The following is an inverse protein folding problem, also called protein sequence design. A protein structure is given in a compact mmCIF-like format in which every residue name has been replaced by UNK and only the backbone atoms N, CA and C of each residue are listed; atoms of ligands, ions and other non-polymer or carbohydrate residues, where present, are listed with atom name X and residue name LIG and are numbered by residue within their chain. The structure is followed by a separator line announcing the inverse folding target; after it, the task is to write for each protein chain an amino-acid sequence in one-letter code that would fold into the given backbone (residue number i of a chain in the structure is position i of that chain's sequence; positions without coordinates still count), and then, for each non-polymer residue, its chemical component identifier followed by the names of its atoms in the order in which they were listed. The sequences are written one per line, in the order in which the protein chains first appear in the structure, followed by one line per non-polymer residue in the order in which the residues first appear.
data_IF_314442743029
#
_entry.id   IF_314442743029
#
_cell.length_a   1.000
_cell.length_b   1.000
_cell.length_c   1.000
_cell.angle_alpha   90.00
_cell.angle_beta   90.00
_cell.angle_gamma   90.00
#
_symmetry.space_group_name_H-M   'P 1'
#
loop_
_entity.id
_entity.type
_entity.pdbx_description
1 polymer ?
#
# COMPACT_ATOMS: atom_id res chain seq x y z
N UNK A 1 -28.73 -16.65 -26.97
CA UNK A 1 -29.76 -16.93 -25.79
C UNK A 1 -29.74 -15.91 -24.84
N UNK A 2 -30.85 -14.65 -25.60
CA UNK A 2 -30.97 -13.85 -24.72
C UNK A 2 -31.69 -13.79 -23.07
N UNK A 3 -31.24 -13.22 -22.30
CA UNK A 3 -32.34 -12.84 -20.95
C UNK A 3 -32.16 -11.26 -20.65
N UNK A 4 -33.36 -10.38 -20.93
CA UNK A 4 -32.86 -9.16 -20.38
C UNK A 4 -33.46 -9.13 -18.88
N UNK A 5 -33.30 -8.41 -18.00
CA UNK A 5 -33.77 -8.16 -16.91
C UNK A 5 -34.08 -6.89 -16.98
N UNK A 6 -35.52 -6.08 -17.41
CA UNK A 6 -36.01 -5.31 -16.92
C UNK A 6 -36.76 -4.95 -15.46
N UNK A 7 -36.64 -4.12 -14.64
CA UNK A 7 -36.84 -4.41 -13.54
C UNK A 7 -38.47 -3.40 -13.97
N UNK A 8 -39.67 -3.80 -12.70
CA UNK A 8 -40.88 -3.11 -12.97
C UNK A 8 -41.06 -2.67 -11.42
N UNK A 9 -40.57 -0.79 -11.97
CA UNK A 9 -40.99 -0.01 -10.88
C UNK A 9 -42.04 1.35 -11.30
N UNK A 10 -42.22 1.26 -12.53
CA UNK A 10 -42.61 2.66 -13.11
C UNK A 10 -44.51 2.85 -12.76
N UNK A 11 -45.17 2.07 -12.29
CA UNK A 11 -46.55 2.01 -12.07
C UNK A 11 -47.40 2.54 -10.95
N UNK A 12 -46.83 3.30 -10.18
CA UNK A 12 -47.46 3.63 -8.83
C UNK A 12 -47.86 5.00 -8.65
N UNK A 13 -47.88 6.35 -9.40
CA UNK A 13 -47.88 7.27 -9.55
C UNK A 13 -49.34 8.43 -10.08
N UNK A 14 -50.30 7.31 -9.93
CA UNK A 14 -51.52 7.81 -10.98
C UNK A 14 -52.62 7.37 -10.22
N UNK A 15 -52.95 7.21 -9.13
CA UNK A 15 -54.38 6.73 -8.34
C UNK A 15 -54.80 7.21 -7.21
N UNK A 16 -55.00 8.79 -6.74
CA UNK A 16 -55.91 8.63 -5.63
C UNK A 16 -56.29 10.84 -5.43
N UNK A 17 -57.34 10.46 -6.50
CA UNK A 17 -58.23 11.76 -6.49
C UNK A 17 -59.18 11.69 -5.20
N UNK A 18 -59.56 13.12 -4.95
CA UNK A 18 -61.01 13.33 -4.28
C UNK A 18 -60.89 13.42 -2.41
N UNK A 19 -60.19 13.45 -2.16
CA UNK A 19 -60.25 13.60 -0.44
C UNK A 19 -60.14 15.48 -0.37
N UNK A 20 -61.37 16.42 -0.10
CA UNK A 20 -61.31 17.22 0.25
C UNK A 20 -60.37 17.69 1.27
N UNK A 21 -59.51 19.17 1.22
CA UNK A 21 -58.58 19.49 2.00
C UNK A 21 -59.26 20.64 3.01
N UNK A 22 -59.16 19.93 4.12
CA UNK A 22 -59.24 21.40 5.09
C UNK A 22 -58.41 22.04 5.25
N UNK A 23 -58.68 23.37 5.12
CA UNK A 23 -58.00 24.72 5.20
C UNK A 23 -57.17 24.40 6.80
N UNK A 24 -55.83 24.36 7.15
CA UNK A 24 -55.55 24.31 8.30
C UNK A 24 -54.61 25.38 8.26
N UNK A 25 -54.91 26.87 9.17
CA UNK A 25 -54.38 27.98 8.91
C UNK A 25 -52.77 27.92 9.81
N UNK A 26 -51.90 28.63 9.12
CA UNK A 26 -51.04 29.08 9.64
C UNK A 26 -49.50 27.83 9.77
N UNK A 27 -49.49 27.54 8.25
CA UNK A 27 -47.73 26.89 8.20
C UNK A 27 -46.77 27.93 8.08
N UNK A 28 -45.92 28.31 8.73
CA UNK A 28 -44.75 29.06 8.72
C UNK A 28 -44.43 28.03 7.67
N UNK A 29 -44.04 29.02 6.89
CA UNK A 29 -43.08 28.87 5.69
C UNK A 29 -41.51 28.69 6.40
N UNK A 30 -41.33 27.56 6.74
CA UNK A 30 -39.94 27.54 6.87
C UNK A 30 -39.74 26.86 5.30
N UNK A 31 -38.42 27.17 5.28
CA UNK A 31 -37.40 27.76 3.96
C UNK A 31 -36.67 26.21 4.40
N UNK A 32 -37.31 24.91 4.13
CA UNK A 32 -36.53 23.73 3.88
C UNK A 32 -36.40 23.40 2.23
N UNK A 33 -35.10 24.36 2.57
CA UNK A 33 -34.69 23.57 1.71
C UNK A 33 -34.05 22.08 1.97
N UNK A 34 -34.65 21.32 1.15
CA UNK A 34 -34.31 19.51 1.64
C UNK A 34 -33.05 19.72 1.05
N UNK A 35 -32.16 19.23 2.21
CA UNK A 35 -31.22 18.74 2.40
C UNK A 35 -31.04 17.81 1.38
N UNK A 36 -31.79 16.44 1.49
CA UNK A 36 -31.71 15.71 0.81
C UNK A 36 -32.00 15.54 -1.51
N UNK A 37 -32.13 17.22 -1.58
CA UNK A 37 -32.29 17.11 -2.54
C UNK A 37 -30.71 18.38 -3.10
N UNK A 38 -30.42 18.51 -2.26
CA UNK A 38 -28.92 18.98 -2.63
C UNK A 38 -27.83 18.16 -3.04
N UNK A 39 -27.84 16.70 -1.78
CA UNK A 39 -27.22 15.78 -1.89
C UNK A 39 -27.12 15.07 -3.05
N UNK A 40 -28.55 14.77 -3.68
CA UNK A 40 -28.77 13.97 -5.25
C UNK A 40 -27.94 15.25 -6.38
N UNK A 41 -28.07 16.38 -6.17
CA UNK A 41 -27.37 16.96 -7.37
C UNK A 41 -26.10 17.11 -7.30
N UNK A 42 -25.19 16.68 -6.22
CA UNK A 42 -24.01 16.46 -6.29
C UNK A 42 -23.78 14.90 -6.14
N UNK A 43 -23.95 14.22 -6.12
CA UNK A 43 -23.76 12.60 -6.86
C UNK A 43 -23.88 12.72 -8.10
N UNK A 44 -24.84 13.44 -8.70
CA UNK A 44 -25.39 13.44 -10.22
C UNK A 44 -23.81 14.06 -10.92
N UNK A 45 -23.26 15.18 -10.41
CA UNK A 45 -22.05 15.88 -10.91
C UNK A 45 -21.17 14.92 -10.87
N UNK A 46 -20.98 14.62 -9.40
CA UNK A 46 -19.69 13.41 -9.84
C UNK A 46 -19.85 12.52 -10.72
N UNK A 47 -21.19 11.60 -10.85
CA UNK A 47 -21.12 10.76 -11.76
C UNK A 47 -20.75 11.26 -13.65
N UNK A 48 -21.23 12.12 -13.38
CA UNK A 48 -21.23 13.12 -15.09
C UNK A 48 -19.27 12.85 -15.11
N UNK A 49 -18.79 13.47 -13.97
CA UNK A 49 -17.51 14.20 -14.16
C UNK A 49 -16.23 12.80 -14.13
N UNK A 50 -16.93 11.58 -13.41
CA UNK A 50 -16.26 9.67 -14.02
C UNK A 50 -16.53 9.71 -14.52
N UNK A 51 -17.87 9.63 -15.47
CA UNK A 51 -17.58 9.21 -17.01
C UNK A 51 -17.25 9.89 -17.91
N UNK A 52 -16.60 11.19 -17.91
CA UNK A 52 -15.41 11.79 -18.54
C UNK A 52 -14.19 11.42 -18.35
N UNK A 53 -14.05 10.62 -16.79
CA UNK A 53 -12.82 10.41 -16.47
C UNK A 53 -11.57 11.05 -15.60
N UNK A 54 -12.98 12.49 -15.27
CA UNK A 54 -12.23 13.56 -14.64
C UNK A 54 -13.27 13.27 -13.41
N UNK A 55 -12.71 14.08 -12.18
CA UNK A 55 -12.94 13.68 -10.67
C UNK A 55 -12.74 15.16 -9.75
N UNK A 56 -13.51 15.24 -8.55
CA UNK A 56 -13.94 15.96 -8.22
C UNK A 56 -12.69 16.74 -7.07
N UNK A 57 -12.06 17.48 -6.94
CA UNK A 57 -11.17 18.05 -5.55
C UNK A 57 -9.92 18.70 -6.10
N UNK A 58 -9.15 19.23 -4.92
CA UNK A 58 -8.24 19.99 -5.11
C UNK A 58 -6.37 19.16 -4.60
N UNK A 59 -5.83 18.87 -6.24
CA UNK A 59 -4.77 18.01 -6.13
C UNK A 59 -4.07 18.39 -5.18
N UNK A 60 -3.91 19.78 -4.78
CA UNK A 60 -2.94 20.45 -3.53
C UNK A 60 -3.26 20.28 -1.90
N UNK A 61 -4.86 20.01 -2.16
CA UNK A 61 -5.44 19.48 -1.22
C UNK A 61 -5.08 17.95 -0.81
N UNK A 62 -5.13 17.23 -1.60
CA UNK A 62 -4.91 15.80 -1.68
C UNK A 62 -3.42 15.65 -1.46
N UNK A 63 -2.67 16.40 -1.62
CA UNK A 63 -1.09 15.99 -1.61
C UNK A 63 -0.67 16.44 -0.35
N UNK A 64 -1.30 17.68 0.21
CA UNK A 64 -1.03 18.10 1.89
C UNK A 64 -2.13 16.75 2.72
N UNK A 65 -3.23 16.16 2.36
CA UNK A 65 -3.13 15.19 3.79
C UNK A 65 -2.12 13.94 3.17
N UNK A 66 -1.99 13.80 1.81
CA UNK A 66 -1.26 12.67 2.17
C UNK A 66 0.78 12.84 2.86
N UNK A 67 0.56 13.84 2.62
CA UNK A 67 1.70 14.37 3.94
C UNK A 67 1.62 13.59 4.80
N UNK A 68 1.12 13.68 5.46
CA UNK A 68 0.21 13.29 6.98
C UNK A 68 1.22 11.04 6.73
N UNK A 69 1.06 11.27 6.05
CA UNK A 69 1.69 9.35 5.39
C UNK A 69 3.27 9.35 5.87
N UNK A 70 3.68 9.94 5.51
CA UNK A 70 5.48 9.86 6.39
C UNK A 70 5.80 10.30 7.22
N UNK A 71 4.76 11.70 7.74
CA UNK A 71 4.74 12.23 8.83
C UNK A 71 4.64 10.79 10.05
N UNK A 72 3.41 10.52 9.89
CA UNK A 72 2.95 9.38 10.86
C UNK A 72 3.92 8.54 11.33
N UNK A 73 4.62 7.87 9.60
CA UNK A 73 5.40 6.71 9.76
C UNK A 73 6.77 7.23 10.23
N UNK A 74 7.15 8.49 10.23
CA UNK A 74 8.49 8.54 10.75
C UNK A 74 8.07 9.00 12.28
N UNK A 75 7.08 9.25 13.07
CA UNK A 75 6.49 9.37 14.63
C UNK A 75 6.72 8.03 14.84
N UNK A 76 5.70 7.08 13.92
CA UNK A 76 5.79 5.94 14.57
C UNK A 76 7.32 5.03 14.75
N UNK A 77 7.86 5.15 13.49
CA UNK A 77 9.72 4.82 13.33
C UNK A 77 10.35 4.73 14.21
N UNK A 78 10.27 6.44 14.63
CA UNK A 78 11.23 7.09 15.99
C UNK A 78 10.34 6.73 17.31
N UNK A 79 9.28 6.30 17.40
CA UNK A 79 8.63 5.65 18.84
C UNK A 79 9.26 4.21 19.22
N UNK A 80 9.07 3.43 17.91
CA UNK A 80 9.47 1.46 17.67
C UNK A 80 11.43 1.97 17.94
N UNK A 81 11.94 2.54 17.73
CA UNK A 81 13.07 3.36 17.81
C UNK A 81 13.74 3.93 19.50
N UNK A 82 13.10 4.68 19.95
CA UNK A 82 13.17 4.69 21.35
C UNK A 82 12.61 3.26 22.24
N UNK A 83 11.88 3.12 21.69
CA UNK A 83 10.86 2.20 22.62
C UNK A 83 12.06 0.89 23.35
N UNK A 84 12.93 0.24 22.30
CA UNK A 84 14.60 -0.58 23.21
C UNK A 84 14.96 0.38 24.40
N UNK A 85 15.04 1.65 24.16
CA UNK A 85 15.76 2.66 25.02
C UNK A 85 15.56 2.59 26.56
N UNK A 86 13.59 3.02 26.18
CA UNK A 86 13.26 3.57 27.43
C UNK A 86 12.37 1.79 28.14
N UNK A 87 12.23 1.26 27.59
CA UNK A 87 11.34 -0.06 27.92
C UNK A 87 12.23 -1.35 28.33
N UNK A 88 13.16 -0.99 27.95
CA UNK A 88 14.17 -2.55 27.76
C UNK A 88 15.68 -1.62 28.11
N UNK A 89 16.01 -1.23 29.41
CA UNK A 89 17.17 -0.83 29.34
C UNK A 89 18.47 -1.62 30.04
N UNK A 90 19.42 -1.95 28.83
CA UNK A 90 20.53 -2.95 29.17
C UNK A 90 21.26 -2.67 30.69
N UNK A 91 21.27 -3.64 31.06
CA UNK A 91 22.52 -3.12 32.47
C UNK A 91 23.76 -3.43 32.16
N UNK A 92 24.20 -4.06 31.12
CA UNK A 92 25.41 -4.08 30.96
C UNK A 92 25.46 -3.27 29.35
N UNK A 93 26.41 -2.21 29.83
CA UNK A 93 27.46 -1.70 28.81
C UNK A 93 27.73 -2.66 27.68
N UNK A 94 27.26 -2.70 26.25
CA UNK A 94 27.59 -4.01 25.51
C UNK A 94 29.32 -3.66 24.50
N UNK A 95 30.29 -3.88 24.40
CA UNK A 95 31.92 -3.47 23.95
C UNK A 95 31.42 -3.73 22.63
N UNK A 96 30.79 -3.44 21.32
CA UNK A 96 30.73 -4.00 19.86
C UNK A 96 32.26 -3.34 19.34
N UNK A 97 32.97 -4.61 18.78
CA UNK A 97 34.20 -4.28 18.38
C UNK A 97 33.12 -4.11 16.88
N UNK A 98 33.16 -2.87 16.16
CA UNK A 98 32.15 -2.91 14.46
C UNK A 98 32.88 -1.37 13.92
N UNK A 99 33.39 -1.62 13.01
CA UNK A 99 34.13 -0.79 12.33
C UNK A 99 33.16 0.73 12.28
N UNK A 100 31.53 0.55 12.37
CA UNK A 100 30.57 1.32 12.31
C UNK A 100 30.04 1.82 13.83
N UNK A 101 30.19 2.56 14.71
CA UNK A 101 28.70 2.45 15.29
C UNK A 101 27.60 1.79 15.36
N UNK A 102 27.28 1.12 16.47
CA UNK A 102 26.39 0.72 16.70
C UNK A 102 25.13 2.45 16.48
N UNK A 103 23.90 1.91 16.27
CA UNK A 103 22.90 0.96 15.30
C UNK A 103 23.25 0.81 13.78
N UNK A 104 24.14 1.70 13.10
CA UNK A 104 23.98 1.63 11.87
C UNK A 104 24.33 0.33 11.11
N UNK A 105 24.98 -0.33 11.35
CA UNK A 105 25.63 -1.58 11.10
C UNK A 105 24.70 -2.53 10.68
N UNK A 106 23.17 -2.53 11.33
CA UNK A 106 22.18 -3.58 11.67
C UNK A 106 21.46 -2.92 10.83
N UNK A 107 21.22 -1.35 10.61
CA UNK A 107 20.13 -0.15 9.70
C UNK A 107 20.58 -0.92 8.35
N UNK A 108 22.02 -0.67 7.82
CA UNK A 108 22.45 -0.68 7.01
C UNK A 108 22.58 -2.50 5.93
N UNK A 109 23.10 -3.39 6.75
CA UNK A 109 22.94 -4.48 6.19
C UNK A 109 21.97 -5.25 5.98
N UNK A 110 20.71 -4.61 7.24
CA UNK A 110 19.09 -5.24 6.87
C UNK A 110 18.61 -4.55 5.37
N UNK A 111 18.78 -3.29 5.72
CA UNK A 111 18.34 -2.10 4.01
C UNK A 111 18.95 -2.61 3.03
N UNK A 112 20.26 -3.31 3.12
CA UNK A 112 20.66 -4.03 1.35
C UNK A 112 19.96 -5.22 1.53
N UNK A 113 19.72 -5.70 2.64
CA UNK A 113 18.92 -7.49 2.03
C UNK A 113 17.80 -7.04 1.42
N UNK A 114 17.07 -5.76 2.36
CA UNK A 114 15.83 -5.54 1.75
C UNK A 114 15.82 -5.13 0.22
N UNK A 115 16.83 -4.30 0.09
CA UNK A 115 16.82 -3.70 -1.62
C UNK A 115 17.34 -4.68 -2.45
N UNK A 116 18.24 -6.08 -2.35
CA UNK A 116 18.27 -7.43 -2.63
C UNK A 116 17.04 -7.86 -3.14
N UNK A 117 16.15 -8.35 -2.02
CA UNK A 117 15.25 -8.79 -2.27
C UNK A 117 14.01 -7.70 -2.92
N UNK A 118 13.89 -6.92 -2.78
CA UNK A 118 13.46 -5.83 -4.19
C UNK A 118 13.57 -6.08 -5.52
N UNK A 119 14.95 -6.24 -5.77
CA UNK A 119 15.46 -5.92 -7.27
C UNK A 119 15.16 -7.58 -7.56
N UNK A 120 15.14 -8.74 -6.54
CA UNK A 120 15.09 -9.66 -6.97
C UNK A 120 13.67 -10.17 -7.47
N UNK A 121 12.22 -9.42 -7.35
CA UNK A 121 11.13 -9.53 -7.53
C UNK A 121 11.08 -9.78 -9.28
N UNK A 122 10.95 -8.54 -9.90
CA UNK A 122 11.65 -8.90 -11.72
C UNK A 122 11.50 -10.04 -12.13
N UNK A 123 12.99 -10.56 -11.67
CA UNK A 123 13.94 -11.80 -12.09
C UNK A 123 12.92 -13.53 -11.57
N UNK A 124 12.41 -12.90 -10.49
CA UNK A 124 11.75 -14.01 -9.76
C UNK A 124 10.39 -14.01 -10.50
N UNK A 125 9.70 -13.27 -11.09
CA UNK A 125 8.53 -13.39 -11.98
C UNK A 125 8.62 -13.18 -13.20
N UNK A 126 9.71 -13.07 -13.74
CA UNK A 126 10.22 -13.84 -15.15
C UNK A 126 10.66 -15.18 -15.17
N UNK A 127 11.30 -15.70 -14.16
CA UNK A 127 11.45 -17.31 -14.01
C UNK A 127 9.86 -17.50 -13.49
N UNK A 128 9.54 -17.22 -12.73
CA UNK A 128 7.86 -17.69 -12.66
C UNK A 128 6.89 -18.00 -13.99
N UNK A 129 7.13 -16.92 -14.79
CA UNK A 129 6.51 -16.93 -15.78
C UNK A 129 6.95 -18.08 -16.57
N UNK A 130 8.11 -17.89 -16.84
CA UNK A 130 8.91 -18.79 -18.07
C UNK A 130 8.54 -20.52 -17.66
N UNK A 131 8.58 -20.89 -16.46
CA UNK A 131 8.27 -21.96 -15.71
C UNK A 131 6.89 -22.48 -15.92
N UNK A 132 5.94 -21.76 -15.48
CA UNK A 132 4.27 -22.11 -15.84
C UNK A 132 4.26 -22.54 -17.67
N UNK A 133 4.78 -21.13 -18.33
CA UNK A 133 5.09 -21.27 -20.21
C UNK A 133 5.34 -22.40 -20.34
N UNK A 134 6.33 -23.31 -19.40
CA UNK A 134 7.24 -24.29 -19.99
C UNK A 134 6.09 -25.41 -19.41
N UNK A 135 5.27 -25.63 -18.59
CA UNK A 135 4.65 -26.28 -17.91
C UNK A 135 2.91 -26.43 -18.63
N UNK A 136 2.93 -25.33 -19.56
CA UNK A 136 1.38 -25.30 -19.82
C UNK A 136 0.39 -25.17 -18.97
N UNK A 137 0.71 -23.99 -18.36
CA UNK A 137 -0.22 -23.98 -17.10
C UNK A 137 -0.76 -22.48 -17.49
N UNK A 138 -1.85 -22.81 -18.06
CA UNK A 138 -2.45 -21.58 -19.15
C UNK A 138 -2.96 -20.52 -18.42
N UNK A 139 -3.36 -20.64 -17.09
CA UNK A 139 -3.87 -19.28 -16.28
C UNK A 139 -2.49 -18.21 -16.08
N UNK A 140 -2.90 -17.22 -16.14
CA UNK A 140 -2.08 -15.83 -16.09
C UNK A 140 -1.75 -15.69 -14.09
N UNK A 141 -2.86 -16.37 -13.62
CA UNK A 141 -2.68 -16.29 -12.28
C UNK A 141 -2.03 -17.09 -11.36
N UNK A 142 -1.42 -18.14 -11.54
CA UNK A 142 -0.31 -19.09 -11.53
C UNK A 142 1.00 -18.65 -11.39
N UNK A 143 1.29 -18.16 -12.32
CA UNK A 143 2.10 -17.18 -12.33
C UNK A 143 2.44 -16.29 -11.46
N UNK A 144 1.78 -15.61 -10.97
CA UNK A 144 1.59 -14.44 -10.26
C UNK A 144 1.31 -14.91 -9.08
N UNK A 145 1.03 -16.30 -8.23
CA UNK A 145 0.75 -16.62 -6.91
C UNK A 145 2.27 -17.33 -6.86
N UNK A 146 2.36 -18.42 -7.75
CA UNK A 146 4.02 -19.14 -7.55
C UNK A 146 5.27 -17.42 -7.18
N UNK A 147 5.78 -16.78 -7.95
CA UNK A 147 6.13 -15.43 -8.29
C UNK A 147 6.09 -14.94 -6.63
N UNK A 148 4.93 -14.57 -6.07
CA UNK A 148 4.41 -14.10 -4.73
C UNK A 148 4.86 -15.35 -4.21
N UNK A 149 4.76 -16.30 -4.04
CA UNK A 149 5.07 -16.97 -2.74
C UNK A 149 6.65 -17.78 -2.73
N UNK A 150 7.06 -17.72 -3.95
CA UNK A 150 8.53 -17.69 -4.34
C UNK A 150 9.54 -16.27 -4.12
N UNK A 151 9.02 -15.41 -3.92
CA UNK A 151 9.28 -14.41 -3.71
C UNK A 151 9.80 -13.55 -1.79
N UNK A 152 8.20 -14.35 -1.43
CA UNK A 152 8.17 -14.25 -0.02
C UNK A 152 8.85 -15.69 0.73
N UNK A 153 9.14 -16.72 0.17
CA UNK A 153 10.24 -17.50 0.78
C UNK A 153 12.01 -16.79 0.70
N UNK A 154 12.32 -16.23 -0.39
CA UNK A 154 13.45 -15.58 -0.53
C UNK A 154 13.34 -14.11 0.41
N UNK A 155 12.62 -13.52 0.67
CA UNK A 155 12.19 -12.47 1.73
C UNK A 155 12.64 -12.56 3.10
N UNK A 156 11.97 -13.63 2.94
CA UNK A 156 12.30 -14.40 4.55
C UNK A 156 13.46 -14.86 4.74
N UNK A 157 14.18 -15.84 3.94
CA UNK A 157 15.53 -16.39 3.99
C UNK A 157 16.57 -15.09 4.25
N UNK A 158 16.27 -13.97 3.28
CA UNK A 158 17.50 -13.32 3.30
C UNK A 158 16.79 -11.97 4.61
N UNK A 159 16.07 -12.24 5.32
CA UNK A 159 15.73 -11.44 6.72
C UNK A 159 16.48 -12.49 7.76
N UNK A 160 16.29 -13.79 8.09
CA UNK A 160 16.75 -14.63 8.42
C UNK A 160 18.50 -14.45 8.34
N UNK A 161 19.04 -14.42 7.25
CA UNK A 161 20.46 -14.61 6.69
C UNK A 161 21.18 -13.30 7.30
N UNK A 162 20.12 -11.91 7.78
CA UNK A 162 21.16 -10.84 8.46
C UNK A 162 21.80 -11.16 9.87
N UNK A 163 20.82 -12.36 10.75
CA UNK A 163 21.40 -12.67 12.05
C UNK A 163 22.50 -13.19 11.74
N UNK A 164 23.37 -14.42 11.21
CA UNK A 164 24.31 -14.94 11.20
C UNK A 164 25.05 -13.76 10.57
N UNK A 165 25.15 -12.81 9.36
CA UNK A 165 25.96 -11.70 8.50
C UNK A 165 26.48 -10.98 10.03
N UNK A 166 25.24 -10.33 10.44
CA UNK A 166 25.48 -9.43 11.42
C UNK A 166 26.36 -10.20 13.23
N UNK A 167 26.38 -11.74 13.06
CA UNK A 167 26.90 -12.43 14.49
C UNK A 167 26.48 -11.95 15.13
N UNK A 168 25.15 -11.80 15.48
CA UNK A 168 24.08 -11.59 16.57
C UNK A 168 24.53 -12.44 17.61
N UNK A 169 24.59 -13.83 17.11
CA UNK A 169 24.77 -14.67 17.98
C UNK A 169 25.52 -14.85 18.99
N UNK A 170 26.94 -14.03 18.42
CA UNK A 170 27.94 -13.77 19.53
C UNK A 170 27.23 -12.79 20.92
N UNK A 171 26.21 -11.93 20.86
CA UNK A 171 26.26 -11.04 22.08
C UNK A 171 24.93 -11.70 22.67
N UNK A 172 24.65 -13.19 22.48
CA UNK A 172 24.07 -13.82 23.85
C UNK A 172 24.73 -14.18 25.23
N UNK A 173 23.70 -13.74 26.24
CA UNK A 173 24.43 -13.80 27.61
C UNK A 173 23.44 -15.25 28.21
N UNK A 174 22.66 -15.16 28.08
CA UNK A 174 21.63 -16.36 28.59
C UNK A 174 21.76 -17.44 27.46
N UNK A 175 20.99 -18.44 28.24
CA UNK A 175 20.95 -19.85 27.08
C UNK A 175 19.30 -19.70 26.50
N UNK A 176 19.02 -18.94 26.94
CA UNK A 176 17.52 -18.76 25.99
C UNK A 176 17.18 -17.32 25.86
N UNK A 177 16.98 -17.05 24.43
CA UNK A 177 17.01 -15.44 23.80
C UNK A 177 16.05 -14.61 25.39
N UNK A 178 16.28 -13.57 25.53
CA UNK A 178 15.61 -12.71 26.54
C UNK A 178 15.60 -11.23 26.17
N UNK A 179 15.28 -10.54 26.70
CA UNK A 179 15.25 -9.34 26.32
C UNK A 179 16.55 -8.06 26.85
N UNK A 180 17.14 -9.19 27.94
CA UNK A 180 18.53 -8.97 28.68
C UNK A 180 19.23 -9.12 28.36
N UNK A 181 19.32 -9.82 26.52
CA UNK A 181 20.51 -9.65 25.69
C UNK A 181 20.74 -8.14 25.04
N UNK A 182 22.18 -8.15 24.98
CA UNK A 182 22.45 -7.07 23.63
C UNK A 182 21.84 -7.67 22.50
N UNK A 183 21.77 -8.98 22.00
CA UNK A 183 21.38 -9.43 20.61
C UNK A 183 19.59 -8.53 20.59
N UNK A 184 18.93 -8.72 21.91
CA UNK A 184 17.72 -7.97 21.47
C UNK A 184 17.58 -6.88 20.86
N UNK A 185 18.20 -6.06 21.25
CA UNK A 185 18.34 -4.37 20.40
C UNK A 185 19.18 -4.75 19.25
N UNK A 186 19.98 -5.48 18.68
CA UNK A 186 20.46 -5.75 17.32
C UNK A 186 19.44 -6.21 16.51
N UNK A 187 18.63 -7.57 17.11
CA UNK A 187 17.67 -7.35 15.91
C UNK A 187 16.70 -6.75 15.98
N UNK A 188 16.34 -5.96 17.47
CA UNK A 188 15.10 -4.88 16.73
C UNK A 188 15.98 -3.40 15.71
N UNK A 189 17.15 -3.78 15.79
CA UNK A 189 17.21 -2.69 14.72
C UNK A 189 17.72 -3.09 13.41
N UNK A 190 18.34 -4.07 13.51
CA UNK A 190 17.88 -5.02 11.87
C UNK A 190 16.32 -5.04 11.42
N UNK A 191 15.27 -5.39 12.40
CA UNK A 191 14.28 -5.45 11.63
C UNK A 191 13.83 -3.61 11.49
N UNK A 192 14.42 -2.62 12.16
CA UNK A 192 14.03 -1.37 11.83
C UNK A 192 13.85 -0.94 10.63
N UNK A 193 15.58 -1.42 10.01
CA UNK A 193 16.21 -1.46 8.52
C UNK A 193 15.45 -1.42 7.46
N UNK A 194 14.95 -2.76 7.96
CA UNK A 194 14.25 -3.33 6.67
C UNK A 194 12.97 -2.79 6.83
N UNK A 195 12.29 -2.48 8.09
CA UNK A 195 11.07 -1.85 7.93
C UNK A 195 10.82 -0.43 7.14
N UNK A 196 12.23 0.27 7.38
CA UNK A 196 12.57 1.87 7.20
C UNK A 196 12.55 1.44 5.63
N UNK A 197 13.29 1.08 5.00
CA UNK A 197 13.27 0.99 3.79
C UNK A 197 11.72 0.15 2.60
N UNK A 198 11.13 -0.26 3.68
CA UNK A 198 9.64 -0.72 3.24
C UNK A 198 8.80 0.09 3.22
N UNK A 199 8.85 0.94 4.16
CA UNK A 199 8.26 2.51 4.15
C UNK A 199 8.38 3.34 3.50
N UNK A 200 9.39 3.56 3.36
CA UNK A 200 10.18 4.77 1.70
C UNK A 200 9.58 4.28 0.89
N UNK A 201 10.15 2.87 0.00
CA UNK A 201 9.64 2.75 -1.16
C UNK A 201 8.02 2.62 -1.24
N UNK A 202 7.74 2.11 -0.27
CA UNK A 202 5.59 2.43 -0.53
C UNK A 202 5.26 3.50 -0.27
N UNK A 203 6.12 4.34 0.50
CA UNK A 203 5.43 5.69 0.18
C UNK A 203 5.63 6.88 -0.92
N UNK A 204 7.18 6.35 -1.56
CA UNK A 204 7.45 6.65 -2.85
C UNK A 204 6.09 6.35 -4.26
N UNK A 205 5.90 4.96 -3.61
CA UNK A 205 4.76 4.60 -4.76
C UNK A 205 3.69 5.31 -4.66
N UNK A 206 3.28 5.56 -3.31
CA UNK A 206 1.83 6.52 -2.95
C UNK A 206 1.78 7.63 -3.71
N UNK A 207 2.92 8.17 -3.59
CA UNK A 207 2.84 9.22 -4.45
C UNK A 207 3.10 9.54 -5.63
N UNK A 208 3.55 8.74 -6.23
CA UNK A 208 3.67 7.96 -7.74
C UNK A 208 1.84 7.55 -8.14
N UNK A 209 1.43 7.33 -7.09
CA UNK A 209 0.06 7.09 -7.61
C UNK A 209 -1.04 8.15 -7.63
N UNK A 210 -0.51 8.96 -6.85
CA UNK A 210 -1.45 10.19 -6.30
C UNK A 210 -1.03 11.32 -7.80
N UNK A 211 0.14 11.06 -8.51
CA UNK A 211 0.74 11.98 -9.10
C UNK A 211 -0.32 12.02 -10.25
N UNK A 212 -0.35 10.39 -10.97
CA UNK A 212 -2.07 9.99 -11.85
C UNK A 212 -3.12 10.66 -12.34
N UNK A 213 -3.39 11.21 -11.02
CA UNK A 213 -4.53 11.86 -10.95
C UNK A 213 -4.47 13.62 -11.23
N UNK A 214 -3.13 14.12 -11.22
CA UNK A 214 -2.78 15.49 -11.01
C UNK A 214 -3.14 16.44 -12.51
N UNK A 215 -3.30 15.75 -13.64
CA UNK A 215 -4.36 16.61 -14.67
C UNK A 215 -6.01 16.39 -14.56
N UNK A 216 -6.25 15.47 -13.63
CA UNK A 216 -7.72 15.11 -14.28
C UNK A 216 -8.49 15.69 -13.20
N UNK A 217 -7.89 15.80 -11.72
CA UNK A 217 -8.30 16.42 -10.66
C UNK A 217 -9.40 17.88 -11.06
N UNK A 218 -10.26 18.56 -10.79
CA UNK A 218 -11.00 19.23 -11.20
C UNK A 218 -11.01 20.11 -9.62
N UNK A 219 -10.99 21.71 -9.61
CA UNK A 219 -11.22 22.33 -8.45
C UNK A 219 -12.40 22.99 -8.19
N UNK A 220 -13.12 22.88 -7.53
CA UNK A 220 -14.49 23.75 -7.32
C UNK A 220 -15.07 25.03 -8.31
N UNK A 221 -13.68 25.90 -8.19
CA UNK A 221 -13.81 26.93 -8.68
C UNK A 221 -13.48 26.71 -10.41
N UNK A 222 -12.93 25.83 -10.84
CA UNK A 222 -13.00 25.14 -12.06
C UNK A 222 -14.13 24.77 -12.70
N UNK A 223 -14.85 24.00 -11.78
CA UNK A 223 -15.84 23.37 -11.96
C UNK A 223 -17.15 24.79 -12.34
N UNK A 224 -17.38 25.89 -11.72
CA UNK A 224 -17.85 26.97 -11.69
C UNK A 224 -18.06 27.57 -13.11
N UNK A 225 -16.56 27.74 -13.39
CA UNK A 225 -16.40 28.76 -14.81
C UNK A 225 -16.62 27.58 -15.90
N UNK A 226 -16.96 26.16 -15.89
CA UNK A 226 -16.71 25.25 -16.71
C UNK A 226 -18.22 25.04 -17.25
N UNK A 227 -19.39 24.93 -15.78
CA UNK A 227 -20.63 24.92 -16.06
C UNK A 227 -21.21 26.26 -16.47
N UNK A 228 -20.55 27.36 -16.37
CA UNK A 228 -20.51 28.92 -17.23
C UNK A 228 -20.48 28.97 -18.64
N UNK A 229 -19.11 28.27 -18.84
CA UNK A 229 -19.00 28.04 -20.53
C UNK A 229 -19.97 26.94 -20.95
N UNK A 230 -20.62 25.74 -20.44
CA UNK A 230 -21.21 25.31 -21.27
C UNK A 230 -22.90 25.83 -21.03
N UNK A 231 -23.03 26.59 -20.28
CA UNK A 231 -24.28 27.01 -20.21
C UNK A 231 -24.23 28.71 -21.69
N UNK A 232 -23.49 29.49 -21.28
CA UNK A 232 -22.89 30.04 -22.25
C UNK A 232 -22.54 29.38 -23.93
N UNK A 233 -22.09 28.54 -24.04
CA UNK A 233 -21.56 27.18 -25.03
C UNK A 233 -22.94 27.45 -25.47
N UNK A 234 -23.59 26.51 -24.76
CA UNK A 234 -25.20 26.10 -25.14
C UNK A 234 -25.92 27.36 -25.54
N UNK A 235 -26.21 28.36 -24.58
CA UNK A 235 -26.54 29.69 -25.34
C UNK A 235 -26.38 30.59 -27.03
N UNK A 236 -24.79 30.06 -26.90
CA UNK A 236 -23.87 30.58 -27.94
C UNK A 236 -24.21 29.46 -29.72
N UNK A 237 -24.55 28.00 -29.32
CA UNK A 237 -24.40 26.86 -29.86
C UNK A 237 -25.80 27.42 -31.06
N UNK A 238 -26.97 28.32 -29.91
CA UNK A 238 -28.16 28.15 -30.95
C UNK A 238 -27.87 29.88 -31.86
N UNK A 239 -26.60 30.13 -32.49
CA UNK A 239 -26.31 31.12 -33.14
C UNK A 239 -25.15 31.42 -34.14
N UNK A 240 -24.59 29.80 -34.12
CA UNK A 240 -23.78 29.39 -35.04
C UNK A 240 -23.83 28.50 -36.17
N UNK A 241 -25.16 28.70 -37.06
CA UNK A 241 -25.30 28.11 -37.99
C UNK A 241 -25.31 29.33 -39.39
N UNK A 242 -23.67 29.45 -39.71
CA UNK A 242 -23.36 30.64 -40.33
C UNK A 242 -21.88 30.66 -40.42
N UNK A 243 -20.59 29.56 -40.42
CA UNK A 243 -19.52 30.05 -40.82
C UNK A 243 -18.48 28.82 -41.25
N UNK A 244 -19.06 28.04 -42.37
CA UNK A 244 -18.15 27.16 -42.91
C UNK A 244 -16.60 28.36 -43.93
N UNK A 245 -15.79 27.13 -44.18
CA UNK A 245 -14.54 27.69 -44.56
C UNK A 245 -13.80 28.47 -43.96
N UNK A 246 -12.32 27.89 -44.02
CA UNK A 246 -10.95 28.27 -44.75
C UNK A 246 -10.21 27.15 -44.42
N UNK A 247 -9.83 25.90 -45.08
CA UNK A 247 -8.75 25.10 -45.26
C UNK A 247 -7.67 25.75 -46.27
N UNK A 248 -6.60 26.24 -45.41
CA UNK A 248 -5.34 27.04 -46.35
C UNK A 248 -3.98 26.32 -46.01
N UNK A 249 -3.62 25.46 -47.24
CA UNK A 249 -2.30 24.45 -46.42
C UNK A 249 -1.19 24.93 -47.75
N UNK A 250 -0.55 25.95 -46.44
CA UNK A 250 0.81 25.97 -47.08
C UNK A 250 2.19 25.21 -46.54
N UNK A 251 2.57 24.31 -47.44
CA UNK A 251 3.81 23.05 -48.01
C UNK A 251 5.57 23.96 -47.48
N UNK A 252 5.68 23.78 -46.78
CA UNK A 252 6.95 24.21 -46.37
C UNK A 252 7.66 22.92 -45.23
N UNK A 253 8.75 22.62 -45.90
CA UNK A 253 9.78 21.59 -45.11
C UNK A 253 9.82 21.98 -43.43
N UNK A 254 9.09 21.87 -42.33
CA UNK A 254 8.60 22.30 -41.90
C UNK A 254 9.40 22.10 -39.61
N UNK A 255 9.50 23.00 -39.03
CA UNK A 255 9.29 22.72 -37.79
C UNK A 255 8.18 22.22 -37.07
N UNK A 256 6.88 21.62 -38.24
CA UNK A 256 6.05 20.93 -37.42
C UNK A 256 6.67 19.20 -37.63
N UNK A 257 7.64 18.66 -38.34
CA UNK A 257 8.00 17.54 -37.38
C UNK A 257 8.30 17.03 -36.30
N UNK A 258 8.74 18.23 -35.67
CA UNK A 258 9.33 18.25 -34.28
C UNK A 258 7.97 18.32 -33.64
N UNK A 259 7.45 19.59 -33.69
CA UNK A 259 6.01 19.55 -32.78
C UNK A 259 4.97 18.54 -33.15
N UNK A 260 5.21 17.70 -33.99
CA UNK A 260 4.42 16.78 -34.02
C UNK A 260 4.81 15.41 -33.42
N UNK A 261 6.33 14.87 -33.21
CA UNK A 261 7.04 14.50 -32.31
C UNK A 261 6.71 14.60 -31.06
N UNK A 262 6.66 15.88 -30.33
CA UNK A 262 6.68 16.51 -28.87
C UNK A 262 4.87 16.12 -28.81
N UNK A 263 3.65 16.22 -29.81
CA UNK A 263 2.38 16.17 -29.42
C UNK A 263 2.20 14.40 -29.56
N UNK A 264 2.69 13.58 -29.99
CA UNK A 264 2.42 12.12 -29.99
C UNK A 264 3.36 11.64 -28.83
N UNK A 265 4.62 12.39 -28.15
CA UNK A 265 5.44 12.32 -26.95
C UNK A 265 4.11 12.49 -26.23
N UNK A 266 3.26 13.78 -25.88
CA UNK A 266 2.60 13.96 -24.81
C UNK A 266 1.46 13.41 -25.06
N UNK A 267 0.74 12.72 -26.04
CA UNK A 267 -0.27 12.10 -26.52
C UNK A 267 0.06 10.33 -25.95
N UNK A 268 1.40 9.94 -26.07
CA UNK A 268 1.59 8.54 -25.49
C UNK A 268 1.49 8.83 -23.73
N UNK A 269 2.14 9.69 -23.24
CA UNK A 269 3.00 9.99 -21.74
C UNK A 269 1.10 10.13 -21.16
N UNK A 270 0.22 10.81 -21.97
CA UNK A 270 -1.19 10.61 -21.38
C UNK A 270 -1.90 9.71 -21.55
N UNK A 271 -1.55 8.60 -22.58
CA UNK A 271 -2.44 7.43 -22.74
C UNK A 271 -1.91 6.34 -21.39
N UNK A 272 -0.03 7.12 -21.38
CA UNK A 272 0.15 6.07 -20.13
C UNK A 272 -0.28 6.04 -19.19
N UNK A 273 -0.29 7.28 -18.49
CA UNK A 273 -0.96 8.01 -17.55
C UNK A 273 -2.45 7.27 -17.54
N UNK A 274 -3.11 7.78 -18.35
CA UNK A 274 -4.67 6.75 -18.04
C UNK A 274 -4.86 5.60 -18.16
N UNK A 275 -3.88 4.67 -18.92
CA UNK A 275 -4.00 3.13 -18.21
C UNK A 275 -3.25 2.99 -17.22
N UNK A 276 -2.18 3.46 -16.60
CA UNK A 276 -1.72 3.14 -15.06
C UNK A 276 -2.89 3.57 -14.15
N UNK A 277 -3.58 4.73 -14.22
CA UNK A 277 -4.80 4.93 -13.74
C UNK A 277 -5.75 4.34 -13.47
N UNK A 278 -6.15 3.52 -14.90
CA UNK A 278 -7.30 2.55 -14.69
C UNK A 278 -6.75 1.15 -14.36
N UNK A 279 -5.50 0.84 -14.11
CA UNK A 279 -5.09 -0.40 -13.71
C UNK A 279 -4.78 -0.67 -12.33
N UNK A 280 -4.68 1.10 -11.46
CA UNK A 280 -4.57 1.33 -10.14
C UNK A 280 -6.12 0.89 -9.71
N UNK A 281 -6.61 1.72 -10.51
CA UNK A 281 -8.63 1.76 -10.14
C UNK A 281 -8.90 0.43 -9.84
N UNK A 282 -8.51 -0.60 -11.32
CA UNK A 282 -9.27 -1.81 -11.11
C UNK A 282 -8.22 -2.63 -9.92
N UNK A 283 -7.31 -2.50 -9.20
CA UNK A 283 -6.49 -3.09 -8.32
C UNK A 283 -6.97 -2.67 -6.98
N UNK A 284 -7.78 -1.72 -6.59
CA UNK A 284 -8.25 -1.19 -5.28
C UNK A 284 -9.37 -1.57 -5.42
N UNK A 285 -10.64 -1.55 -6.70
CA UNK A 285 -11.49 -1.50 -6.93
C UNK A 285 -12.62 -0.25 -6.76
N UNK A 286 -11.89 0.94 -6.33
CA UNK A 286 -12.48 2.36 -6.32
C UNK A 286 -11.33 3.06 -6.63
N UNK A 287 -11.14 4.49 -7.20
CA UNK A 287 -10.40 5.62 -7.88
C UNK A 287 -9.62 5.89 -5.99
N UNK A 288 -8.08 5.53 -6.56
CA UNK A 288 -7.30 6.38 -5.21
C UNK A 288 -7.40 7.28 -4.41
N UNK A 289 -8.04 8.50 -4.85
CA UNK A 289 -7.92 9.92 -4.25
C UNK A 289 -9.40 9.51 -3.58
N UNK A 290 -10.09 8.46 -3.61
CA UNK A 290 -11.25 8.55 -2.52
C UNK A 290 -10.90 7.55 -0.95
N UNK A 291 -9.49 6.89 -1.33
CA UNK A 291 -9.26 5.94 -0.36
C UNK A 291 -8.44 7.53 0.75
N UNK A 292 -9.49 7.33 2.08
CA UNK A 292 -9.24 7.84 2.69
C UNK A 292 -7.31 7.92 3.41
N UNK A 293 -6.74 9.14 3.55
CA UNK A 293 -5.25 9.30 4.12
C UNK A 293 -4.86 8.27 5.60
N UNK A 294 -5.96 8.47 6.00
CA UNK A 294 -5.56 7.25 7.32
C UNK A 294 -5.47 5.74 7.23
N UNK A 295 -5.84 5.34 5.81
CA UNK A 295 -5.72 4.10 5.37
C UNK A 295 -4.35 4.08 5.11
N UNK A 296 -3.76 4.27 3.89
CA UNK A 296 -2.20 4.53 4.14
C UNK A 296 -1.65 4.59 5.03
N UNK A 297 -1.66 5.75 6.23
CA UNK A 297 -1.16 5.71 7.61
C UNK A 297 -1.25 4.56 8.27
N UNK A 298 -2.17 3.96 8.61
CA UNK A 298 -2.17 2.77 9.19
C UNK A 298 -1.71 1.71 8.68
N UNK A 299 -1.51 1.30 7.21
CA UNK A 299 -0.72 0.03 6.45
C UNK A 299 0.48 0.68 6.38
N UNK A 300 1.29 1.66 6.90
CA UNK A 300 2.85 2.45 7.20
C UNK A 300 2.69 1.50 8.30
N UNK A 301 2.37 1.80 9.53
CA UNK A 301 1.96 1.21 10.91
C UNK A 301 2.08 -0.08 10.58
N UNK A 302 1.09 -0.94 10.32
CA UNK A 302 1.46 -1.80 10.00
C UNK A 302 2.19 -2.87 9.49
N UNK A 303 2.63 -2.18 8.34
CA UNK A 303 4.15 -2.69 7.66
C UNK A 303 5.51 -2.83 9.15
N UNK A 304 5.62 -1.70 9.50
CA UNK A 304 6.68 -1.48 10.65
C UNK A 304 6.17 -2.48 11.46
N UNK A 305 4.99 -2.75 12.17
CA UNK A 305 4.74 -3.58 13.46
C UNK A 305 4.71 -4.70 13.19
N UNK A 306 4.20 -5.30 11.87
CA UNK A 306 4.91 -6.68 11.24
C UNK A 306 5.98 -7.01 10.82
N UNK A 307 6.83 -5.97 10.24
CA UNK A 307 7.66 -6.44 9.95
C UNK A 307 9.12 -6.39 11.31
N UNK A 308 8.96 -5.98 12.22
CA UNK A 308 9.49 -5.91 13.20
C UNK A 308 9.05 -7.16 13.92
N UNK A 309 7.71 -7.89 14.21
CA UNK A 309 7.29 -8.76 15.00
C UNK A 309 7.73 -10.06 14.15
N UNK A 310 7.81 -10.02 12.71
CA UNK A 310 8.16 -11.44 12.06
C UNK A 310 9.74 -11.33 12.32
N UNK A 311 10.90 -9.99 11.89
CA UNK A 311 11.91 -10.20 12.59
C UNK A 311 12.38 -11.11 13.90
N UNK A 312 11.52 -10.53 14.84
CA UNK A 312 11.99 -11.20 16.42
C UNK A 312 11.72 -12.92 16.47
N UNK A 313 10.46 -12.95 15.86
CA UNK A 313 9.64 -14.30 15.99
C UNK A 313 11.25 -15.11 15.70
N UNK A 314 11.53 -14.82 14.09
CA UNK A 314 12.64 -15.30 13.11
C UNK A 314 13.68 -15.80 13.83
N UNK A 315 14.43 -13.93 14.25
CA UNK A 315 15.57 -14.37 15.17
C UNK A 315 15.60 -15.07 16.25
N UNK A 316 14.87 -15.22 17.01
CA UNK A 316 14.42 -16.07 18.57
C UNK A 316 14.40 -17.43 18.14
N UNK A 317 13.86 -17.42 16.98
CA UNK A 317 13.91 -19.40 16.80
C UNK A 317 15.34 -19.47 16.18
N UNK A 318 16.30 -18.57 15.27
CA UNK A 318 17.15 -18.74 14.84
C UNK A 318 18.14 -19.07 15.80
N UNK A 319 18.50 -18.50 17.15
CA UNK A 319 19.75 -18.44 17.79
C UNK A 319 18.72 -19.38 18.89
N UNK A 320 17.94 -20.10 18.75
CA UNK A 320 17.56 -21.56 19.45
C UNK A 320 17.87 -23.00 18.98
N UNK A 321 18.29 -22.60 17.69
CA UNK A 321 18.44 -23.73 16.60
C UNK A 321 19.78 -24.49 16.77
N UNK A 322 19.92 -25.74 16.42
CA UNK A 322 21.24 -26.15 16.37
C UNK A 322 21.84 -25.79 15.14
N UNK A 323 21.75 -25.13 14.04
CA UNK A 323 22.10 -25.22 13.25
C UNK A 323 23.27 -24.02 13.32
N UNK A 324 23.12 -23.12 14.35
CA UNK A 324 24.26 -22.39 14.71
C UNK A 324 25.54 -23.03 15.15
N UNK A 325 25.31 -23.87 15.38
CA UNK A 325 26.76 -25.11 16.21
C UNK A 325 27.48 -25.69 14.77
N UNK A 326 26.54 -25.95 13.48
CA UNK A 326 27.73 -26.36 12.64
C UNK A 326 28.48 -25.15 12.10
N UNK A 327 28.34 -24.23 12.18
CA UNK A 327 28.68 -23.20 11.49
C UNK A 327 29.70 -21.95 12.54
N UNK A 328 29.27 -22.51 13.98
CA UNK A 328 30.10 -21.70 14.77
C UNK A 328 30.93 -22.68 15.73
N UNK A 329 31.05 -23.64 15.31
CA UNK A 329 32.16 -25.47 16.41
C UNK A 329 33.93 -25.15 16.04
N UNK A 330 34.24 -23.49 15.04
CA UNK A 330 35.68 -23.56 14.73
C UNK A 330 36.06 -22.68 15.90
N UNK A 331 35.11 -22.25 17.12
CA UNK A 331 35.54 -20.67 17.50
C UNK A 331 35.55 -20.33 19.06
N UNK A 332 34.49 -20.82 20.00
CA UNK A 332 34.48 -20.78 21.34
C UNK A 332 33.49 -22.01 22.50
N UNK A 333 34.15 -21.89 23.60
CA UNK A 333 33.12 -22.79 24.55
C UNK A 333 32.11 -22.06 25.23
N UNK A 334 31.29 -21.73 24.37
CA UNK A 334 29.99 -21.51 24.81
C UNK A 334 29.18 -22.49 25.49
N UNK A 335 28.74 -22.28 26.83
CA UNK A 335 28.09 -23.36 27.43
C UNK A 335 26.84 -23.84 26.85
N UNK A 336 26.36 -24.99 27.44
CA UNK A 336 25.35 -26.14 27.03
C UNK A 336 24.50 -25.90 26.49
N UNK A 337 23.95 -24.84 25.68
CA UNK A 337 22.35 -24.21 25.49
C UNK A 337 21.63 -25.76 25.44
N UNK A 338 20.83 -25.85 26.01
CA UNK A 338 19.19 -26.92 25.51
C UNK A 338 18.88 -26.39 23.91
N UNK A 339 19.59 -26.92 23.22
CA UNK A 339 19.25 -26.85 21.74
C UNK A 339 18.19 -27.63 21.02
N UNK A 340 17.26 -27.10 19.98
CA UNK A 340 16.02 -27.67 19.77
C UNK A 340 15.79 -27.25 18.40
N UNK A 341 15.79 -27.99 17.35
CA UNK A 341 15.30 -27.57 15.55
C UNK A 341 14.13 -27.09 15.86
N UNK A 342 13.08 -27.77 16.86
CA UNK A 342 11.85 -27.63 16.89
C UNK A 342 11.04 -25.91 16.75
N UNK A 343 11.84 -25.06 16.86
CA UNK A 343 11.25 -23.78 17.45
C UNK A 343 11.72 -23.16 15.94
N UNK A 344 12.33 -23.30 15.61
CA UNK A 344 12.94 -23.09 13.87
C UNK A 344 11.44 -23.41 12.92
N UNK A 345 11.56 -24.64 12.94
CA UNK A 345 10.71 -26.24 12.10
C UNK A 345 9.53 -25.47 12.16
N UNK A 346 8.88 -24.65 13.50
CA UNK A 346 7.48 -24.63 13.54
C UNK A 346 7.34 -23.20 13.54
N UNK A 347 8.29 -22.22 13.65
CA UNK A 347 8.35 -20.55 13.24
C UNK A 347 8.28 -20.35 12.06
N UNK A 348 9.32 -21.02 10.95
CA UNK A 348 9.28 -20.44 9.63
C UNK A 348 8.22 -20.69 8.57
N UNK A 349 7.34 -22.15 8.98
CA UNK A 349 6.18 -22.29 8.53
C UNK A 349 5.10 -21.46 8.56
N UNK A 350 5.04 -21.32 9.84
CA UNK A 350 3.78 -20.94 10.25
C UNK A 350 3.82 -19.07 9.94
N UNK A 351 5.27 -18.57 9.72
CA UNK A 351 5.23 -17.07 9.47
C UNK A 351 5.25 -16.77 8.02
N UNK A 352 5.61 -17.81 7.09
CA UNK A 352 5.19 -18.35 6.21
C UNK A 352 4.20 -18.37 5.63
N UNK A 353 3.44 -19.04 6.17
CA UNK A 353 1.66 -18.77 5.87
C UNK A 353 1.57 -18.04 6.10
N UNK A 354 1.70 -17.03 6.83
CA UNK A 354 0.60 -16.09 7.42
C UNK A 354 1.26 -14.78 6.30
N UNK A 355 3.01 -14.96 5.72
CA UNK A 355 2.93 -13.58 4.88
C UNK A 355 2.30 -14.67 3.92
N UNK A 356 2.14 -15.38 3.19
CA UNK A 356 1.22 -16.13 2.31
C UNK A 356 0.02 -14.92 1.75
N UNK A 357 -0.64 -15.53 3.38
CA UNK A 357 -2.47 -15.49 3.42
C UNK A 357 -2.44 -13.45 3.34
N UNK A 358 -1.64 -12.84 4.24
CA UNK A 358 -1.45 -11.37 4.00
C UNK A 358 -0.94 -11.01 2.53
N UNK A 359 -0.40 -11.45 1.93
CA UNK A 359 0.19 -11.36 1.07
C UNK A 359 -0.89 -11.58 -0.41
N UNK A 360 -1.61 -12.91 -0.50
CA UNK A 360 -3.08 -13.03 -1.18
C UNK A 360 -4.03 -12.10 -1.19
N UNK A 361 -4.29 -11.80 0.33
CA UNK A 361 -5.03 -11.21 0.74
C UNK A 361 -5.10 -9.18 0.44
N UNK A 362 -3.66 -8.83 -0.19
CA UNK A 362 -3.10 -7.74 -0.85
C UNK A 362 -3.04 -7.91 -2.50
N UNK A 363 -3.47 -9.26 -2.94
CA UNK A 363 -3.70 -9.38 -4.60
C UNK A 363 -4.55 -8.82 -4.95
N UNK A 364 -4.79 -8.40 -6.37
CA UNK A 364 -5.83 -8.32 -6.91
C UNK A 364 -6.84 -9.00 -7.40
N UNK A 365 -7.48 -9.95 -6.81
CA UNK A 365 -8.27 -10.97 -6.66
C UNK A 365 -8.80 -10.71 -5.43
N UNK A 366 -8.56 -10.40 -4.40
CA UNK A 366 -9.20 -10.01 -2.98
C UNK A 366 -9.66 -8.57 -2.84
N UNK A 367 -8.37 -8.04 -2.73
CA UNK A 367 -8.69 -6.58 -2.53
C UNK A 367 -9.83 -5.69 -3.01
N UNK A 368 -10.52 -5.99 -4.33
CA UNK A 368 -11.31 -5.56 -4.99
C UNK A 368 -12.89 -6.27 -4.01
N UNK A 369 -12.88 -6.91 -3.76
CA UNK A 369 -14.05 -7.65 -3.59
C UNK A 369 -14.40 -7.65 -2.03
N UNK A 370 -13.25 -7.67 -1.14
CA UNK A 370 -12.91 -7.17 0.22
C UNK A 370 -13.18 -5.83 0.83
N UNK A 371 -12.87 -4.83 0.00
CA UNK A 371 -12.57 -3.47 0.24
C UNK A 371 -11.05 -3.00 1.05
N UNK A 372 -10.90 -2.21 0.44
CA UNK A 372 -9.16 -1.72 0.94
C UNK A 372 -9.59 -1.69 2.81
N UNK A 373 -10.25 -1.21 3.19
CA UNK A 373 -10.75 -0.83 4.62
C UNK A 373 -10.87 -1.92 5.61
N UNK A 374 -11.35 -3.08 5.29
CA UNK A 374 -11.43 -4.43 5.53
C UNK A 374 -10.39 -5.07 5.74
N UNK A 375 -9.16 -4.78 4.97
CA UNK A 375 -7.94 -5.50 4.35
C UNK A 375 -6.72 -5.31 5.19
N UNK A 376 -6.99 -3.41 5.43
CA UNK A 376 -5.87 -2.79 6.61
C UNK A 376 -6.68 -2.93 7.71
N UNK A 377 -7.41 -3.53 8.21
CA UNK A 377 -8.33 -3.64 9.31
C UNK A 377 -7.59 -5.29 9.65
N UNK A 378 -7.48 -6.00 8.67
CA UNK A 378 -7.32 -7.08 9.31
C UNK A 378 -6.05 -7.30 9.51
N UNK A 379 -5.32 -6.81 8.30
CA UNK A 379 -3.65 -6.22 8.46
C UNK A 379 -3.36 -5.64 9.55
N UNK A 380 -3.97 -4.98 10.60
CA UNK A 380 -3.42 -4.53 11.63
C UNK A 380 -3.50 -5.56 13.01
N UNK A 381 -4.91 -6.13 12.76
CA UNK A 381 -4.76 -7.12 13.68
C UNK A 381 -4.03 -8.40 13.26
N UNK A 382 -3.38 -8.78 12.45
CA UNK A 382 -2.28 -9.59 12.22
C UNK A 382 -1.10 -9.04 12.60
N UNK A 383 -0.73 -7.90 12.54
CA UNK A 383 0.71 -7.44 12.77
C UNK A 383 0.38 -6.77 14.09
N UNK A 384 -0.47 -6.60 15.13
CA UNK A 384 -0.49 -6.38 16.25
C UNK A 384 -0.12 -7.87 16.81
N UNK A 385 -0.92 -9.15 16.90
CA UNK A 385 -0.73 -10.04 17.19
C UNK A 385 0.63 -10.98 16.39
N UNK A 386 1.55 -10.74 15.44
CA UNK A 386 2.81 -10.55 15.36
C UNK A 386 3.80 -10.34 15.71
N UNK A 387 3.71 -8.48 16.40
CA UNK A 387 4.42 -7.94 17.20
C UNK A 387 4.58 -8.62 18.60
N UNK A 388 3.44 -8.86 18.98
CA UNK A 388 3.67 -9.16 20.34
C UNK A 388 4.08 -10.63 20.72
N UNK A 389 3.56 -11.62 19.60
CA UNK A 389 4.38 -12.87 19.83
C UNK A 389 5.81 -12.40 19.77
N UNK A 390 6.09 -11.76 18.67
CA UNK A 390 7.77 -11.55 18.90
C UNK A 390 8.34 -11.15 20.22
N UNK A 391 7.36 -10.16 20.79
CA UNK A 391 7.97 -9.59 21.87
C UNK A 391 8.18 -10.90 22.78
N UNK A 392 6.88 -11.25 23.24
CA UNK A 392 6.89 -12.95 24.05
C UNK A 392 8.00 -13.94 23.72
N UNK A 393 8.67 -14.03 22.38
CA UNK A 393 9.28 -15.20 22.06
C UNK A 393 10.91 -14.49 22.29
N UNK A 394 10.89 -13.28 23.09
CA UNK A 394 12.11 -12.51 23.60
C UNK A 394 12.05 -12.65 25.21
N UNK A 395 10.81 -12.49 25.47
CA UNK A 395 10.73 -13.11 27.36
C UNK A 395 10.30 -11.22 27.36
N UNK A 396 10.12 -10.45 26.71
CA UNK A 396 9.82 -8.79 26.86
C UNK A 396 8.17 -9.03 27.54
N UNK A 397 7.62 -9.51 27.93
CA UNK A 397 6.13 -9.74 28.01
C UNK A 397 5.92 -10.00 29.38
N UNK A 398 6.85 -10.40 30.11
CA UNK A 398 6.93 -11.16 31.76
C UNK A 398 7.41 -10.53 32.51
#
# INVERSE_FOLDING_TARGET
MNRLHSSPERFRTDSSGYLDRVPEDGAVEFDGRNEDEEDNDEEEIDEELESQGLYRGSYRRLLILYTFVPLTSAVFFTLLALLPTWAYPLQVAPNFPSVLPFPLTELFVSAGLWCLSYMLRTPVYSLSLFICTSCRLFHYSYSTVLSTVVHAIISLLLRIIAVPILLIPRYLIYEIPTWHDPAFKRVWWVALGWAAVEAIVAIKQGFESITLYRDVLVSDTQEEERFIEIEDGATKLGQIYGATNQITRSTEPSPASFAVELRVEEDVDHLLAVRARGELEKYYGIPFIRIPAFIPCLQRVNALLFSLGVTLILSSAYLQSAILYSLQSWYTHIPTLRRSNKMLMIAVPVVFVVQIILSLLHSQLVLPKAGVHTVVYIGSLVSLGVFFAGLGAWDALS
#
